data_IF_869937052403
#
_entry.id   IF_869937052403
#
_cell.length_a   1.000
_cell.length_b   1.000
_cell.length_c   1.000
_cell.angle_alpha   90.00
_cell.angle_beta   90.00
_cell.angle_gamma   90.00
#
_symmetry.space_group_name_H-M   'P 1'
#
loop_
_entity.id
_entity.type
_entity.pdbx_description
1 polymer ?
#
# COMPACT_ATOMS: atom_id res chain seq x y z
N UNK A 1 12.69 -6.21 -2.61
CA UNK A 1 11.93 -6.75 -1.58
C UNK A 1 10.56 -5.42 -1.38
N UNK A 2 9.58 -5.91 -1.15
CA UNK A 2 8.03 -5.20 -1.11
C UNK A 2 7.67 -5.26 0.36
N UNK A 3 7.11 -4.43 0.69
CA UNK A 3 6.78 -3.75 1.72
C UNK A 3 5.41 -3.07 1.74
N UNK A 4 4.15 -3.82 2.24
CA UNK A 4 2.83 -3.18 1.88
C UNK A 4 2.18 -2.75 3.49
N UNK A 5 1.70 -1.27 3.45
CA UNK A 5 0.97 -1.23 4.21
C UNK A 5 -0.66 -1.40 3.89
N UNK A 6 -0.93 -2.16 5.04
CA UNK A 6 -2.71 -2.41 4.63
C UNK A 6 -3.93 -1.83 5.54
N UNK A 7 -4.33 -0.50 4.24
CA UNK A 7 -5.11 0.11 4.89
C UNK A 7 -6.47 -0.37 5.74
N UNK A 8 -6.80 0.28 6.96
CA UNK A 8 -7.92 -0.58 7.45
C UNK A 8 -7.94 -1.99 7.87
N UNK A 9 -7.17 -2.82 7.85
CA UNK A 9 -6.96 -4.32 7.97
C UNK A 9 -6.41 -4.11 9.20
N UNK A 10 -6.78 -5.42 9.94
CA UNK A 10 -6.70 -6.02 10.67
C UNK A 10 -6.80 -7.54 11.08
N UNK A 11 -5.51 -8.36 11.09
CA UNK A 11 -5.53 -9.44 10.79
C UNK A 11 -3.88 -10.24 10.46
N UNK A 12 -3.89 -11.76 10.79
CA UNK A 12 -2.61 -11.90 9.80
C UNK A 12 -2.44 -12.74 8.74
N UNK A 13 -1.47 -12.10 8.11
CA UNK A 13 -1.18 -12.95 6.85
C UNK A 13 0.04 -13.52 7.27
N UNK A 14 0.59 -13.77 7.67
CA UNK A 14 2.14 -14.59 8.26
C UNK A 14 1.78 -15.96 7.34
N UNK A 15 3.01 -16.45 6.29
CA UNK A 15 3.16 -17.56 5.70
C UNK A 15 1.84 -17.67 4.64
N UNK A 16 0.75 -16.34 4.68
CA UNK A 16 -0.27 -16.36 3.26
C UNK A 16 0.52 -16.28 2.27
N UNK A 17 -0.03 -16.54 1.15
CA UNK A 17 0.12 -16.22 0.00
C UNK A 17 -0.37 -14.83 -0.30
N UNK A 18 0.05 -13.98 -1.19
CA UNK A 18 -1.00 -12.68 -1.25
C UNK A 18 -0.15 -12.70 -2.88
N UNK A 19 -1.59 -11.64 -3.37
CA UNK A 19 -0.92 -11.08 -5.02
C UNK A 19 -1.04 -9.42 -4.87
N UNK A 20 -0.20 -8.60 -5.53
CA UNK A 20 -0.52 -7.64 -5.48
C UNK A 20 -0.56 -6.92 -6.77
N UNK A 21 -1.74 -6.24 -7.03
CA UNK A 21 -1.88 -5.06 -8.13
C UNK A 21 -1.25 -3.86 -8.14
N UNK A 22 -0.26 -3.35 -8.89
CA UNK A 22 0.79 -1.99 -8.33
C UNK A 22 0.02 -1.13 -9.55
N UNK A 23 -1.10 -0.41 -9.04
CA UNK A 23 -2.02 0.60 -9.48
C UNK A 23 -1.51 2.01 -10.29
N UNK A 24 -0.55 2.66 -9.18
CA UNK A 24 -0.54 4.11 -9.58
C UNK A 24 1.44 3.91 -8.97
N UNK A 25 1.88 4.41 -9.49
CA UNK A 25 3.06 5.30 -8.59
C UNK A 25 3.22 6.48 -8.02
N UNK A 26 2.79 6.61 -6.71
CA UNK A 26 2.84 7.78 -6.11
C UNK A 26 4.02 8.98 -5.74
N UNK A 27 4.90 8.22 -5.71
CA UNK A 27 6.65 9.09 -4.89
C UNK A 27 7.43 7.70 -6.08
N UNK A 28 8.67 8.82 -5.47
CA UNK A 28 9.90 7.59 -5.63
C UNK A 28 9.89 8.02 -3.84
N UNK A 29 11.34 6.79 -3.98
CA UNK A 29 11.90 6.64 -2.20
C UNK A 29 12.80 8.45 -1.85
N UNK A 30 12.41 8.18 -0.58
CA UNK A 30 13.56 9.31 -0.01
C UNK A 30 13.67 9.09 1.66
N UNK A 31 15.00 9.60 1.55
CA UNK A 31 15.37 9.28 3.17
C UNK A 31 14.53 10.48 3.91
N UNK A 32 14.43 10.17 5.47
CA UNK A 32 13.57 10.97 6.24
C UNK A 32 14.46 11.13 7.56
N UNK A 33 14.58 12.13 8.08
CA UNK A 33 15.69 12.53 8.93
C UNK A 33 15.20 12.28 10.18
N UNK A 34 13.47 12.03 10.59
CA UNK A 34 13.35 12.52 11.57
C UNK A 34 12.02 10.97 11.43
N UNK A 35 11.62 10.22 12.59
CA UNK A 35 9.87 9.36 12.42
C UNK A 35 9.50 10.48 12.15
N UNK A 36 8.49 11.92 12.44
CA UNK A 36 7.84 12.41 12.56
C UNK A 36 7.28 12.89 10.95
N UNK A 37 8.57 13.07 10.61
CA UNK A 37 8.81 13.35 8.88
C UNK A 37 8.20 12.41 8.03
N UNK A 38 8.08 11.25 8.38
CA UNK A 38 8.34 9.72 7.60
C UNK A 38 6.35 9.89 8.34
N UNK A 39 5.91 9.94 9.85
CA UNK A 39 4.82 9.72 9.75
C UNK A 39 3.76 10.69 8.90
N UNK A 40 4.43 11.89 9.16
CA UNK A 40 3.54 13.02 8.11
C UNK A 40 3.59 12.67 6.48
N UNK A 41 4.40 11.89 6.19
CA UNK A 41 4.57 11.29 4.17
C UNK A 41 3.48 10.05 4.21
N UNK A 42 3.79 9.35 5.05
CA UNK A 42 2.68 8.30 5.01
C UNK A 42 1.42 8.60 5.03
N UNK A 43 0.70 9.58 6.23
CA UNK A 43 -0.24 10.18 6.06
C UNK A 43 -0.94 10.73 4.98
N UNK A 44 0.12 11.51 4.30
CA UNK A 44 0.06 11.64 2.56
C UNK A 44 -0.25 10.45 1.61
N UNK A 45 0.77 9.91 1.30
CA UNK A 45 0.90 8.43 0.64
C UNK A 45 -0.82 7.85 1.20
N UNK A 46 -1.34 7.61 2.23
CA UNK A 46 -2.74 6.96 2.75
C UNK A 46 -3.83 7.54 2.08
N UNK A 47 -3.61 9.22 2.20
CA UNK A 47 -4.93 9.91 1.64
C UNK A 47 -4.49 9.86 0.23
N UNK A 48 -3.61 10.01 -0.53
CA UNK A 48 -3.41 9.71 -1.99
C UNK A 48 -3.75 8.08 -2.63
N UNK A 49 -3.44 7.43 -1.63
CA UNK A 49 -3.92 5.93 -1.94
C UNK A 49 -5.33 5.32 -2.11
N UNK A 50 -6.19 6.59 -1.60
CA UNK A 50 -7.65 6.24 -1.18
C UNK A 50 -8.23 7.15 -2.06
N UNK A 51 -7.60 7.69 -2.93
CA UNK A 51 -8.40 8.14 -4.25
C UNK A 51 -8.46 6.77 -5.74
N UNK A 52 -7.96 5.65 -5.29
CA UNK A 52 -7.52 4.69 -6.02
C UNK A 52 -8.81 3.88 -5.93
N UNK A 53 -9.03 4.07 -4.74
CA UNK A 53 -10.59 2.76 -4.12
C UNK A 53 -11.84 2.69 -5.19
N UNK A 54 -12.02 3.87 -6.39
CA UNK A 54 -12.82 3.03 -7.25
C UNK A 54 -11.69 2.05 -8.38
N UNK A 55 -11.32 2.08 -8.24
CA UNK A 55 -9.87 1.23 -9.77
C UNK A 55 -9.95 -0.40 -8.79
N UNK A 56 -10.26 -0.61 -7.54
CA UNK A 56 -9.99 -1.53 -6.50
C UNK A 56 -10.70 -2.64 -6.76
N UNK A 57 -12.18 -1.74 -6.86
CA UNK A 57 -13.30 -2.45 -6.86
C UNK A 57 -13.38 -3.35 -8.50
N UNK A 58 -13.29 -2.67 -9.22
CA UNK A 58 -13.19 -3.39 -10.85
C UNK A 58 -11.99 -4.31 -10.91
N UNK A 59 -10.87 -4.82 -10.01
CA UNK A 59 -10.35 -5.51 -10.33
C UNK A 59 -10.43 -6.90 -10.35
N UNK A 60 -10.03 -8.16 -11.30
CA UNK A 60 -10.09 -9.41 -11.02
C UNK A 60 -9.26 -9.83 -10.14
N UNK A 61 -9.06 -11.01 -9.02
CA UNK A 61 -8.25 -11.45 -8.31
C UNK A 61 -6.95 -11.81 -9.30
N UNK A 62 -6.31 -11.66 -8.73
CA UNK A 62 -4.67 -12.37 -9.68
C UNK A 62 -4.63 -13.85 -9.03
N UNK A 63 -4.14 -15.13 -9.70
CA UNK A 63 -3.94 -16.37 -9.76
C UNK A 63 -2.63 -16.28 -8.54
N UNK A 64 -2.84 -17.01 -7.93
CA UNK A 64 -1.98 -17.37 -6.34
C UNK A 64 -0.87 -18.62 -7.03
N UNK A 65 -0.45 -19.36 -8.19
CA UNK A 65 0.36 -20.56 -8.76
C UNK A 65 1.43 -20.56 -8.59
#
# INVERSE_FOLDING_TARGET
>A
RVEAHLLDFRGELLGQRVGLHLLAALRGQTKFHAVEALAAQLERDVAQTRQYAPAIGSLAPLPLE
#
